data_IF_697399752843
#
_entry.id   IF_697399752843
#
_cell.length_a   1.000
_cell.length_b   1.000
_cell.length_c   1.000
_cell.angle_alpha   90.00
_cell.angle_beta   90.00
_cell.angle_gamma   90.00
#
_symmetry.space_group_name_H-M   'P 1'
#
loop_
_entity.id
_entity.type
_entity.pdbx_description
1 polymer ?
#
# COMPACT_ATOMS: atom_id res chain seq x y z
N UNK A 1 31.62 24.27 -10.84
CA UNK A 1 31.84 25.15 -10.27
C UNK A 1 30.35 26.02 -9.92
N UNK A 2 29.05 25.95 -9.30
CA UNK A 2 27.95 26.47 -9.17
C UNK A 2 27.64 26.94 -8.39
N UNK A 3 27.53 28.31 -7.56
CA UNK A 3 27.60 28.68 -6.12
C UNK A 3 26.16 28.37 -5.46
N UNK A 4 26.39 28.01 -4.47
CA UNK A 4 25.27 27.73 -3.53
C UNK A 4 25.09 28.93 -2.55
N UNK A 5 23.97 29.94 -2.87
CA UNK A 5 23.57 31.16 -2.32
C UNK A 5 22.83 30.61 -0.92
N UNK A 6 23.25 30.70 0.44
CA UNK A 6 22.50 30.62 1.49
C UNK A 6 21.91 31.35 2.10
N UNK A 7 20.58 31.74 2.09
CA UNK A 7 19.25 32.69 3.09
C UNK A 7 19.02 31.95 4.44
N UNK A 8 19.85 32.64 5.17
CA UNK A 8 19.71 32.27 6.56
C UNK A 8 18.78 33.08 6.87
N UNK A 9 17.23 32.23 7.21
CA UNK A 9 15.93 33.07 8.17
C UNK A 9 16.13 33.10 9.65
N UNK A 10 16.72 33.13 10.65
CA UNK A 10 17.25 33.32 12.16
C UNK A 10 15.92 34.63 12.43
N UNK A 11 14.68 34.52 13.26
CA UNK A 11 14.55 35.31 14.18
C UNK A 11 12.99 35.12 14.09
N UNK A 12 12.23 34.04 15.37
CA UNK A 12 11.42 34.58 15.68
C UNK A 12 11.35 34.25 17.29
N UNK A 13 10.88 34.99 17.87
CA UNK A 13 10.95 35.72 19.07
C UNK A 13 10.26 34.59 20.05
N UNK A 14 11.15 34.28 20.96
CA UNK A 14 10.16 33.71 22.33
C UNK A 14 9.71 34.96 23.53
N UNK A 15 8.06 34.98 23.83
CA UNK A 15 7.98 35.30 24.66
C UNK A 15 6.52 34.03 25.28
N UNK A 16 7.45 33.50 26.47
CA UNK A 16 7.09 33.01 27.81
C UNK A 16 5.96 33.47 28.63
N UNK A 17 4.66 32.94 28.73
CA UNK A 17 3.98 33.57 29.81
C UNK A 17 4.00 31.91 30.98
N UNK A 18 4.65 32.90 31.98
CA UNK A 18 4.28 32.16 33.40
C UNK A 18 3.25 31.55 33.74
N UNK A 19 2.98 30.19 33.95
CA UNK A 19 1.45 30.25 34.78
C UNK A 19 2.09 29.04 35.32
N UNK A 20 2.26 29.40 37.18
CA UNK A 20 2.77 28.88 37.86
C UNK A 20 1.94 27.22 38.67
N UNK A 21 2.81 26.11 38.82
CA UNK A 21 2.27 25.19 39.46
C UNK A 21 1.46 24.69 40.20
N UNK A 22 0.30 23.75 40.20
CA UNK A 22 -0.25 23.52 41.61
C UNK A 22 -0.71 21.47 41.11
N UNK A 23 0.69 20.73 41.66
CA UNK A 23 0.46 19.54 41.73
C UNK A 23 -0.60 18.82 42.47
N UNK A 24 -1.70 17.66 41.58
CA UNK A 24 -2.40 16.68 42.31
C UNK A 24 -1.80 15.72 41.36
N UNK A 25 -1.33 14.57 42.10
CA UNK A 25 -1.40 12.99 41.68
C UNK A 25 -3.03 12.94 41.88
N UNK A 26 -3.66 12.27 40.78
CA UNK A 26 -4.38 10.90 40.84
C UNK A 26 -3.82 9.85 39.86
N UNK A 27 -4.20 8.50 40.38
CA UNK A 27 -4.33 7.78 39.61
C UNK A 27 -4.65 7.26 38.40
N UNK A 28 -4.21 6.49 37.23
CA UNK A 28 -5.20 6.54 35.89
C UNK A 28 -5.41 4.70 36.72
N UNK A 29 -7.34 4.67 37.67
CA UNK A 29 -8.04 3.45 37.39
C UNK A 29 -7.94 3.09 35.55
N UNK A 30 -7.83 1.65 35.66
CA UNK A 30 -8.04 0.94 34.27
C UNK A 30 -9.69 0.44 34.54
N UNK A 31 -10.69 0.53 33.38
CA UNK A 31 -11.70 0.69 32.95
C UNK A 31 -11.58 -0.77 32.35
N UNK A 32 -12.11 -1.95 33.04
CA UNK A 32 -11.92 -2.94 31.61
C UNK A 32 -13.42 -3.53 31.80
N UNK A 33 -14.09 -3.09 30.71
CA UNK A 33 -15.36 -3.68 29.66
C UNK A 33 -15.29 -4.81 30.09
N UNK A 34 -16.10 -5.81 31.08
CA UNK A 34 -16.92 -7.15 30.53
C UNK A 34 -17.89 -6.82 29.75
N UNK A 35 -18.19 -7.99 28.87
CA UNK A 35 -18.78 -8.37 28.10
C UNK A 35 -19.63 -9.44 28.75
N UNK A 36 -21.08 -8.94 29.55
CA UNK A 36 -22.67 -10.02 29.86
C UNK A 36 -23.10 -10.44 28.79
N UNK A 37 -22.53 -11.59 28.64
CA UNK A 37 -23.31 -12.49 27.68
C UNK A 37 -24.83 -12.64 27.98
N UNK A 38 -25.52 -12.88 27.05
CA UNK A 38 -27.46 -12.87 26.76
C UNK A 38 -27.42 -14.04 27.32
N UNK A 39 -28.88 -14.76 28.24
CA UNK A 39 -29.15 -15.29 28.63
C UNK A 39 -30.25 -16.32 27.43
N UNK A 40 -29.73 -17.12 26.87
CA UNK A 40 -30.76 -18.15 25.86
C UNK A 40 -30.99 -19.31 26.76
N UNK A 41 -31.99 -19.08 27.00
CA UNK A 41 -33.18 -20.55 27.60
C UNK A 41 -32.85 -21.87 26.57
N UNK A 42 -32.14 -22.83 27.25
CA UNK A 42 -32.33 -24.11 27.03
C UNK A 42 -32.41 -25.15 28.24
N UNK A 43 -33.45 -25.43 27.69
CA UNK A 43 -33.92 -27.12 29.07
C UNK A 43 -32.86 -27.90 30.07
N UNK A 44 -33.36 -27.88 30.98
CA UNK A 44 -32.75 -28.75 31.66
C UNK A 44 -32.57 -29.98 31.53
N UNK A 45 -31.82 -30.85 31.14
CA UNK A 45 -31.68 -32.43 31.60
C UNK A 45 -30.72 -32.51 32.47
N UNK A 46 -31.07 -32.68 33.71
CA UNK A 46 -29.99 -33.06 34.93
C UNK A 46 -29.55 -34.62 34.74
N UNK A 47 -28.28 -34.89 34.71
CA UNK A 47 -27.61 -36.15 34.96
C UNK A 47 -26.61 -35.80 36.03
N UNK A 48 -27.09 -36.57 37.04
CA UNK A 48 -26.42 -36.80 38.24
C UNK A 48 -25.24 -37.82 38.18
N UNK A 49 -24.12 -37.35 38.35
CA UNK A 49 -22.63 -38.05 38.60
C UNK A 49 -22.02 -37.60 39.40
N UNK A 50 -21.71 -38.35 40.67
CA UNK A 50 -20.81 -38.18 41.87
C UNK A 50 -19.45 -38.74 41.51
N UNK A 51 -18.50 -37.79 40.95
CA UNK A 51 -17.22 -38.16 40.51
C UNK A 51 -16.44 -36.77 41.00
N UNK A 52 -16.59 -36.48 41.76
CA UNK A 52 -16.03 -34.97 42.39
C UNK A 52 -14.07 -35.13 41.85
N UNK A 53 -13.63 -34.72 40.70
CA UNK A 53 -12.30 -34.82 39.84
C UNK A 53 -12.03 -32.90 40.49
N UNK A 54 -10.64 -33.57 41.75
CA UNK A 54 -9.97 -32.31 42.20
C UNK A 54 -9.45 -31.73 40.67
N UNK A 55 -9.83 -30.37 40.58
CA UNK A 55 -9.43 -29.44 39.61
C UNK A 55 -7.75 -28.79 40.10
N UNK A 56 -6.79 -29.38 40.28
CA UNK A 56 -5.61 -28.93 40.55
C UNK A 56 -5.73 -27.04 40.55
N UNK A 57 -5.38 -26.68 41.17
CA UNK A 57 -5.48 -24.89 40.37
C UNK A 57 -4.18 -24.89 39.66
N UNK A 58 -4.23 -24.71 38.47
CA UNK A 58 -3.50 -24.60 37.14
C UNK A 58 -2.66 -22.93 37.28
N UNK A 59 -2.04 -23.24 38.87
CA UNK A 59 -0.53 -21.97 38.85
C UNK A 59 -0.35 -20.53 37.81
N UNK A 60 -0.73 -19.52 37.51
CA UNK A 60 0.08 -18.84 36.78
C UNK A 60 -0.36 -18.45 35.46
N UNK A 61 -1.12 -19.38 34.47
CA UNK A 61 -1.54 -18.54 33.04
C UNK A 61 -1.57 -17.14 33.60
N UNK A 62 -0.54 -16.09 32.90
CA UNK A 62 -1.03 -15.04 32.95
C UNK A 62 -1.63 -14.89 31.40
N UNK A 63 -3.22 -14.15 31.58
CA UNK A 63 -3.62 -14.48 29.94
C UNK A 63 -2.52 -13.63 29.18
N UNK A 64 -2.18 -13.99 28.21
CA UNK A 64 -1.36 -13.72 26.89
C UNK A 64 -2.32 -12.21 26.35
N UNK A 65 -1.71 -11.40 26.97
CA UNK A 65 -2.03 -9.63 26.81
C UNK A 65 -1.48 -9.34 25.39
N UNK A 66 -2.34 -9.63 24.50
CA UNK A 66 -1.91 -8.70 23.09
C UNK A 66 -2.13 -7.77 22.68
N UNK A 67 -1.47 -6.70 23.04
CA UNK A 67 -1.45 -5.25 22.58
C UNK A 67 -1.49 -4.97 21.31
N UNK A 68 -2.43 -4.46 20.61
CA UNK A 68 -1.75 -3.71 19.21
C UNK A 68 -1.04 -1.88 19.49
N UNK A 69 0.26 -2.36 19.08
CA UNK A 69 0.66 -0.69 19.54
C UNK A 69 1.03 -0.26 18.16
N UNK A 70 0.86 1.22 18.14
CA UNK A 70 1.37 1.88 16.74
C UNK A 70 2.47 2.45 16.96
N UNK A 71 3.31 2.55 16.27
CA UNK A 71 4.85 3.76 15.96
C UNK A 71 5.04 4.64 15.87
N UNK A 72 5.70 5.45 16.19
CA UNK A 72 5.88 6.93 15.00
C UNK A 72 6.22 7.26 13.35
N UNK A 73 5.33 7.78 13.34
CA UNK A 73 5.95 7.85 12.04
C UNK A 73 7.67 7.82 11.38
N UNK A 74 8.04 6.94 10.73
CA UNK A 74 9.36 7.30 10.98
C UNK A 74 9.44 8.87 10.19
N UNK A 75 11.20 8.75 9.98
CA UNK A 75 11.83 10.06 9.30
C UNK A 75 11.64 9.62 7.75
N UNK A 76 10.61 10.12 7.13
CA UNK A 76 11.02 9.73 5.34
C UNK A 76 11.01 11.29 4.82
N UNK A 77 10.84 12.09 5.04
CA UNK A 77 10.56 13.33 4.44
C UNK A 77 11.85 13.66 3.77
N UNK A 78 13.51 13.38 4.38
CA UNK A 78 14.45 14.00 3.76
C UNK A 78 15.21 12.69 3.08
N UNK A 79 14.79 11.98 2.42
CA UNK A 79 14.59 10.64 2.12
C UNK A 79 15.01 11.38 0.36
N UNK A 80 15.66 11.22 -0.61
CA UNK A 80 16.05 11.77 -1.85
C UNK A 80 14.86 11.43 -2.89
N UNK A 81 14.17 10.27 -2.38
CA UNK A 81 12.90 9.91 -3.49
C UNK A 81 12.15 10.11 -2.87
N UNK A 82 11.76 10.74 -1.30
CA UNK A 82 10.82 11.79 -0.92
C UNK A 82 10.65 13.00 -1.49
N UNK A 83 12.19 13.30 -1.55
CA UNK A 83 12.06 14.55 -1.75
C UNK A 83 12.09 14.86 -3.70
N UNK A 84 12.87 14.01 -4.05
CA UNK A 84 12.09 13.89 -5.96
C UNK A 84 10.81 13.89 -5.86
N UNK A 85 9.92 12.96 -5.51
CA UNK A 85 8.49 13.15 -5.68
C UNK A 85 7.88 14.41 -5.17
N UNK A 86 8.46 14.48 -4.09
CA UNK A 86 7.40 16.26 -3.67
C UNK A 86 7.79 17.10 -4.52
N UNK A 87 9.06 16.80 -5.70
CA UNK A 87 9.64 18.19 -6.55
C UNK A 87 8.18 17.79 -7.57
N UNK A 88 8.19 16.99 -7.89
CA UNK A 88 7.33 16.41 -8.91
C UNK A 88 5.78 16.97 -8.63
N UNK A 89 5.37 16.36 -7.53
CA UNK A 89 4.06 16.96 -7.60
C UNK A 89 3.71 18.73 -6.94
N UNK A 90 4.76 19.30 -6.77
CA UNK A 90 4.34 20.58 -6.54
C UNK A 90 4.60 21.12 -7.90
N UNK A 91 5.28 20.57 -8.71
CA UNK A 91 5.37 21.22 -9.94
C UNK A 91 3.47 21.36 -11.10
N UNK A 92 2.82 20.62 -10.31
CA UNK A 92 1.41 20.70 -10.36
C UNK A 92 0.74 22.14 -10.11
N UNK A 93 1.10 22.26 -8.84
CA UNK A 93 0.86 23.77 -8.00
C UNK A 93 1.22 25.00 -8.96
N UNK A 94 2.43 24.42 -8.93
CA UNK A 94 3.14 25.76 -9.40
C UNK A 94 3.30 26.16 -10.94
N UNK A 95 3.29 25.30 -11.58
CA UNK A 95 2.41 25.72 -12.96
C UNK A 95 1.87 26.46 -13.29
N UNK A 96 1.87 27.56 -14.55
CA UNK A 96 1.20 29.01 -14.77
C UNK A 96 -0.33 28.41 -15.28
N UNK A 97 -1.21 28.99 -14.33
CA UNK A 97 -2.82 28.62 -14.66
C UNK A 97 -2.89 28.84 -16.02
N UNK A 98 -3.67 28.01 -16.52
CA UNK A 98 -4.08 27.74 -18.38
C UNK A 98 -5.21 28.66 -18.50
N UNK A 99 -4.59 30.00 -19.61
CA UNK A 99 -5.62 30.77 -19.87
C UNK A 99 -7.30 30.28 -20.15
N UNK A 100 -7.51 28.68 -20.88
CA UNK A 100 -8.10 28.19 -20.82
C UNK A 100 -8.06 26.53 -20.25
N UNK A 101 -8.81 26.22 -18.81
CA UNK A 101 -8.66 25.16 -17.77
C UNK A 101 -9.42 24.06 -19.25
N UNK A 102 -8.43 22.76 -19.39
CA UNK A 102 -8.68 21.84 -19.85
C UNK A 102 -10.00 20.64 -19.24
N UNK A 103 -11.12 20.49 -19.82
CA UNK A 103 -11.89 19.48 -19.50
C UNK A 103 -11.48 18.17 -19.93
N UNK A 104 -11.33 17.33 -18.62
CA UNK A 104 -10.30 15.91 -19.12
C UNK A 104 -11.66 14.58 -18.46
N UNK A 105 -12.08 13.81 -19.10
CA UNK A 105 -12.41 12.91 -18.84
C UNK A 105 -11.74 11.73 -18.53
N UNK A 106 -11.85 10.90 -17.26
CA UNK A 106 -11.55 9.96 -16.76
C UNK A 106 -12.02 9.22 -16.12
N UNK A 107 -11.28 7.77 -16.94
CA UNK A 107 -12.52 6.55 -16.71
C UNK A 107 -12.12 5.77 -15.52
N UNK A 108 -12.67 5.82 -14.23
CA UNK A 108 -12.25 4.82 -13.60
C UNK A 108 -11.60 5.16 -12.26
N UNK A 109 -12.24 5.35 -10.61
CA UNK A 109 -11.96 6.17 -9.74
C UNK A 109 -10.77 4.92 -8.75
N UNK A 110 -10.57 4.57 -9.31
CA UNK A 110 -9.17 3.93 -8.65
C UNK A 110 -7.89 4.93 -8.31
N UNK A 111 -7.27 4.61 -7.30
CA UNK A 111 -6.11 5.15 -6.77
C UNK A 111 -5.22 6.22 -8.06
N UNK A 112 -5.18 5.22 -9.17
CA UNK A 112 -4.46 6.08 -10.47
C UNK A 112 -5.51 7.07 -11.03
N UNK A 113 -6.64 6.88 -11.41
CA UNK A 113 -7.56 7.62 -11.55
C UNK A 113 -7.87 8.99 -10.45
N UNK A 114 -7.66 8.67 -8.96
CA UNK A 114 -7.95 9.78 -8.31
C UNK A 114 -6.45 10.76 -8.35
N UNK A 115 -5.64 10.00 -8.37
CA UNK A 115 -4.48 10.89 -8.17
C UNK A 115 -4.55 11.91 -9.86
N UNK A 116 -4.55 11.11 -10.82
CA UNK A 116 -5.07 11.82 -12.15
C UNK A 116 -5.57 13.10 -12.13
N UNK A 117 -6.89 12.89 -11.88
CA UNK A 117 -8.23 14.27 -10.92
C UNK A 117 -7.42 15.02 -10.14
N UNK A 118 -7.03 14.67 -9.17
CA UNK A 118 -6.25 15.51 -8.34
C UNK A 118 -4.93 16.42 -8.65
N UNK A 119 -4.23 15.87 -9.61
CA UNK A 119 -3.32 16.52 -9.78
C UNK A 119 -3.25 17.42 -11.37
N UNK A 120 -4.27 17.01 -11.89
CA UNK A 120 -4.97 17.68 -12.82
C UNK A 120 -5.85 19.34 -12.43
N UNK A 121 -6.34 18.62 -11.20
CA UNK A 121 -6.81 20.05 -10.16
C UNK A 121 -5.84 20.90 -10.20
N UNK A 122 -5.03 20.72 -9.05
CA UNK A 122 -3.75 21.11 -8.88
C UNK A 122 -3.36 21.92 -10.03
N UNK A 123 -2.77 21.56 -10.86
CA UNK A 123 -2.27 22.41 -12.47
C UNK A 123 -3.63 23.07 -12.99
N UNK A 124 -4.65 23.71 -12.31
CA UNK A 124 -6.01 24.18 -12.62
C UNK A 124 -6.44 23.90 -14.07
N UNK A 125 -6.73 22.57 -14.55
CA UNK A 125 -7.69 22.37 -15.13
C UNK A 125 -9.23 21.58 -14.49
N UNK A 126 -10.17 21.24 -15.10
CA UNK A 126 -11.15 20.80 -14.96
C UNK A 126 -11.44 18.81 -15.28
N UNK A 127 -10.99 18.40 -13.94
CA UNK A 127 -11.47 16.60 -14.28
C UNK A 127 -13.00 16.41 -13.90
N UNK A 128 -13.13 15.87 -15.06
CA UNK A 128 -14.45 14.58 -14.65
C UNK A 128 -13.95 13.27 -14.24
N UNK A 129 -14.26 12.52 -13.45
CA UNK A 129 -13.69 11.52 -12.91
C UNK A 129 -15.22 10.31 -12.78
N UNK A 130 -14.75 9.62 -13.47
CA UNK A 130 -16.29 8.62 -14.34
C UNK A 130 -15.40 7.21 -13.09
N UNK A 131 -16.66 6.88 -12.04
CA UNK A 131 -16.54 5.77 -11.10
C UNK A 131 -17.56 4.32 -11.51
N UNK A 132 -17.77 3.71 -12.47
CA UNK A 132 -18.46 2.30 -12.87
C UNK A 132 -19.38 2.10 -11.85
N UNK A 133 -18.67 1.70 -10.55
CA UNK A 133 -19.46 0.90 -9.21
C UNK A 133 -19.99 2.25 -8.59
N UNK A 134 -20.52 2.44 -7.45
CA UNK A 134 -21.53 2.84 -6.45
C UNK A 134 -20.34 3.06 -5.23
N UNK A 135 -18.79 2.57 -5.24
CA UNK A 135 -18.02 2.87 -4.76
C UNK A 135 -16.60 3.04 -5.21
N UNK A 136 -15.91 3.98 -4.46
CA UNK A 136 -14.33 4.35 -5.31
C UNK A 136 -13.21 3.70 -4.47
N UNK A 137 -12.05 3.88 -5.68
CA UNK A 137 -10.84 3.37 -4.84
C UNK A 137 -10.52 1.74 -5.46
N UNK A 138 -11.35 1.13 -6.62
CA UNK A 138 -11.11 -0.14 -7.05
C UNK A 138 -10.60 -1.18 -6.48
N UNK A 139 -9.34 -1.38 -6.73
CA UNK A 139 -9.15 -2.59 -5.51
C UNK A 139 -9.17 -2.25 -4.05
N UNK A 140 -8.83 -0.70 -3.47
CA UNK A 140 -8.88 -0.54 -2.46
C UNK A 140 -10.06 -0.59 -2.20
N UNK A 141 -11.25 -0.77 -2.41
CA UNK A 141 -12.14 -0.56 -2.33
C UNK A 141 -12.47 -1.45 -0.80
N UNK A 142 -13.78 -1.09 -0.06
CA UNK A 142 -14.23 -1.95 0.64
C UNK A 142 -15.91 -1.61 0.77
N UNK A 143 -17.00 -1.99 1.63
CA UNK A 143 -18.21 -2.31 2.13
C UNK A 143 -18.34 -2.84 3.35
N UNK A 144 -19.71 -1.92 4.07
CA UNK A 144 -20.08 -2.01 5.23
C UNK A 144 -21.45 -3.05 4.83
N UNK A 145 -21.19 -3.92 5.85
CA UNK A 145 -22.15 -5.16 5.91
C UNK A 145 -23.50 -4.56 6.75
N UNK A 146 -24.26 -5.55 6.97
CA UNK A 146 -25.60 -4.66 7.61
C UNK A 146 -25.45 -4.64 9.34
N UNK A 147 -24.40 -5.60 10.39
CA UNK A 147 -23.77 -5.75 10.97
C UNK A 147 -23.16 -4.15 11.75
N UNK A 148 -22.64 -3.45 10.29
CA UNK A 148 -21.92 -2.13 10.47
C UNK A 148 -20.01 -2.48 10.64
N UNK A 149 -19.85 -4.08 10.23
CA UNK A 149 -18.30 -3.99 10.16
C UNK A 149 -17.88 -4.11 8.55
N UNK A 150 -17.14 -3.36 8.26
CA UNK A 150 -15.98 -3.67 7.02
C UNK A 150 -15.30 -4.77 6.20
N UNK A 151 -15.66 -4.87 5.14
CA UNK A 151 -14.95 -6.08 4.43
C UNK A 151 -13.95 -5.53 3.15
N UNK A 152 -13.22 -5.57 2.87
CA UNK A 152 -12.38 -5.07 1.89
C UNK A 152 -11.86 -5.57 0.72
N UNK A 153 -11.72 -5.29 -0.34
CA UNK A 153 -11.48 -5.80 -1.43
C UNK A 153 -9.72 -6.50 -1.31
N UNK A 154 -8.99 -6.41 -0.66
CA UNK A 154 -7.78 -7.09 0.13
C UNK A 154 -6.86 -6.23 0.72
N UNK A 155 -6.10 -6.72 1.68
CA UNK A 155 -5.28 -6.26 2.64
C UNK A 155 -4.09 -5.60 2.17
N UNK A 156 -4.19 -4.70 2.19
CA UNK A 156 -3.09 -3.18 2.02
C UNK A 156 -2.30 -2.84 2.93
N UNK A 157 -0.97 -2.92 2.49
CA UNK A 157 0.29 -2.53 3.32
C UNK A 157 0.45 -1.13 2.49
N UNK A 158 1.31 -0.12 3.46
CA UNK A 158 1.67 0.81 3.32
C UNK A 158 3.13 0.87 3.49
N UNK A 159 4.07 1.16 2.51
CA UNK A 159 5.64 0.93 2.75
C UNK A 159 6.28 2.87 3.15
N UNK A 160 7.33 2.59 3.95
CA UNK A 160 8.22 3.69 3.66
C UNK A 160 8.95 3.86 2.27
N UNK A 161 8.67 3.32 1.73
CA UNK A 161 9.57 3.54 0.39
C UNK A 161 8.28 4.07 -0.43
N UNK A 162 7.41 4.55 -0.32
CA UNK A 162 6.13 4.44 -1.39
C UNK A 162 6.02 6.40 -1.20
N UNK A 163 7.29 7.18 -2.40
CA UNK A 163 7.11 8.23 -1.61
C UNK A 163 6.37 9.19 -2.19
N UNK A 164 5.92 8.62 -3.47
CA UNK A 164 4.60 9.42 -4.45
C UNK A 164 3.08 9.07 -3.37
N UNK A 165 2.71 8.15 -2.83
CA UNK A 165 1.95 8.12 -1.70
C UNK A 165 2.10 8.64 0.02
N UNK A 166 3.24 8.93 0.07
CA UNK A 166 4.04 9.64 1.39
C UNK A 166 3.59 11.28 1.31
N UNK A 167 3.74 11.57 -0.49
CA UNK A 167 3.68 13.07 -0.52
C UNK A 167 2.02 13.35 -0.59
N UNK A 168 1.41 12.16 -1.54
CA UNK A 168 -0.11 12.48 -1.78
C UNK A 168 -1.22 12.34 0.33
N UNK A 169 -0.53 11.92 1.35
CA UNK A 169 -0.84 11.80 2.48
C UNK A 169 -0.32 13.39 2.79
N UNK A 170 1.06 13.83 2.92
CA UNK A 170 0.89 14.84 3.68
C UNK A 170 0.39 16.09 2.70
N UNK A 171 0.01 16.13 1.22
CA UNK A 171 -0.54 17.27 0.62
C UNK A 171 -1.74 17.27 0.83
N UNK A 172 -2.38 16.34 1.27
CA UNK A 172 -4.20 16.26 1.48
C UNK A 172 -3.73 16.55 3.12
N UNK A 173 -2.74 16.33 4.33
CA UNK A 173 -2.77 16.43 5.56
C UNK A 173 -3.48 15.50 6.18
N UNK A 174 -3.50 14.17 5.95
CA UNK A 174 -3.90 12.77 6.39
C UNK A 174 -2.93 11.99 7.03
N UNK A 175 -1.17 12.22 7.23
CA UNK A 175 -0.72 11.87 7.28
C UNK A 175 -0.44 11.08 9.03
N UNK A 176 -1.42 11.21 9.61
CA UNK A 176 -1.97 10.51 10.65
C UNK A 176 -2.62 9.26 10.39
N UNK A 177 -2.96 8.87 9.63
CA UNK A 177 -4.19 7.80 9.46
C UNK A 177 -3.30 6.93 8.71
N UNK A 178 -2.22 6.89 8.61
CA UNK A 178 -1.22 5.81 8.77
C UNK A 178 -0.26 5.31 10.05
N UNK A 179 -1.47 4.29 10.42
CA UNK A 179 -0.61 3.57 11.22
C UNK A 179 0.80 2.56 11.28
N UNK A 180 1.63 3.31 11.40
CA UNK A 180 3.43 2.45 11.51
C UNK A 180 3.19 1.30 12.46
N UNK A 181 3.93 0.52 12.09
CA UNK A 181 4.33 -0.76 12.87
C UNK A 181 5.56 -0.83 13.04
N UNK A 182 6.12 -2.03 14.25
CA UNK A 182 7.55 -2.22 14.48
C UNK A 182 7.82 -2.24 12.95
N UNK A 183 9.35 -1.89 12.86
CA UNK A 183 10.00 -2.18 11.60
C UNK A 183 10.74 -3.90 12.14
N UNK A 184 9.82 -4.93 11.81
CA UNK A 184 9.54 -6.33 11.55
C UNK A 184 9.52 -6.65 10.14
N UNK A 185 9.98 -8.41 9.94
CA UNK A 185 9.16 -9.23 9.13
C UNK A 185 8.88 -10.49 9.98
N UNK A 186 7.38 -10.86 10.12
CA UNK A 186 7.24 -11.90 10.90
C UNK A 186 6.87 -12.86 10.21
N UNK A 187 7.07 -14.29 10.45
CA UNK A 187 7.09 -15.57 9.30
C UNK A 187 6.45 -16.20 10.45
N UNK A 188 5.46 -17.04 10.25
CA UNK A 188 4.91 -18.57 10.73
C UNK A 188 6.23 -19.39 10.22
N UNK A 189 5.75 -20.49 10.99
CA UNK A 189 7.01 -21.45 11.07
C UNK A 189 6.07 -23.14 11.10
N UNK A 190 6.21 -23.74 9.62
CA UNK A 190 4.93 -24.76 8.77
C UNK A 190 5.52 -26.16 9.83
N UNK A 191 7.07 -26.10 10.08
CA UNK A 191 7.31 -27.15 10.72
C UNK A 191 7.04 -27.06 12.23
N UNK A 192 6.53 -26.03 12.86
CA UNK A 192 6.17 -25.89 14.56
C UNK A 192 5.13 -24.86 14.58
N UNK A 193 4.30 -25.58 14.18
CA UNK A 193 2.78 -25.08 14.47
C UNK A 193 2.36 -23.91 15.68
N UNK A 194 2.17 -23.10 15.73
CA UNK A 194 2.14 -22.03 16.90
C UNK A 194 3.29 -21.17 16.97
N UNK A 195 4.47 -21.47 16.62
CA UNK A 195 5.66 -20.75 16.50
C UNK A 195 5.71 -19.57 14.95
N UNK A 196 6.60 -18.50 15.81
CA UNK A 196 6.72 -17.37 14.55
C UNK A 196 8.30 -16.97 14.71
N UNK A 197 8.60 -16.99 13.31
CA UNK A 197 10.62 -16.01 13.42
C UNK A 197 9.77 -14.82 13.00
N UNK A 198 11.10 -14.17 12.81
CA UNK A 198 11.35 -12.96 12.91
C UNK A 198 12.31 -12.35 12.00
N UNK A 199 12.25 -11.32 11.39
CA UNK A 199 13.33 -10.24 11.09
C UNK A 199 13.68 -9.21 11.78
N UNK A 200 14.30 -8.60 12.70
CA UNK A 200 13.97 -7.59 13.33
C UNK A 200 15.09 -6.11 12.86
N UNK A 201 14.95 -5.34 12.39
CA UNK A 201 15.49 -3.93 11.58
C UNK A 201 15.80 -3.22 12.33
N UNK A 202 17.12 -3.08 13.19
CA UNK A 202 17.53 -2.13 14.09
C UNK A 202 17.47 -1.06 13.80
N UNK A 203 16.90 -0.07 14.63
CA UNK A 203 16.81 1.69 14.09
C UNK A 203 17.65 2.25 14.51
N UNK A 204 18.58 2.18 15.38
CA UNK A 204 20.01 2.72 15.16
C UNK A 204 21.28 2.28 13.93
N UNK A 205 20.81 0.89 12.97
CA UNK A 205 21.61 0.68 12.05
C UNK A 205 21.14 1.77 10.62
N UNK A 206 21.54 2.04 9.46
CA UNK A 206 21.04 2.77 8.70
C UNK A 206 20.46 1.28 7.79
N UNK A 207 20.19 1.83 6.67
CA UNK A 207 20.10 0.98 5.44
C UNK A 207 21.41 0.78 5.11
N UNK A 208 21.97 -0.33 3.95
CA UNK A 208 21.22 -1.64 4.07
C UNK A 208 21.99 -2.67 5.19
N UNK A 209 22.54 -1.87 6.44
CA UNK A 209 23.37 -2.69 7.48
C UNK A 209 22.19 -3.29 8.53
N UNK A 210 20.79 -2.06 8.70
CA UNK A 210 19.74 -2.91 9.70
C UNK A 210 19.38 -4.26 8.78
N UNK A 211 19.30 -4.30 7.55
CA UNK A 211 18.89 -5.86 6.76
C UNK A 211 19.96 -6.95 7.13
N UNK A 212 21.13 -6.72 6.79
CA UNK A 212 22.02 -7.88 7.05
C UNK A 212 21.80 -8.12 8.34
N UNK A 213 21.99 -7.38 9.45
CA UNK A 213 21.76 -7.46 10.67
C UNK A 213 20.51 -8.06 10.74
N UNK A 214 19.40 -8.14 10.39
CA UNK A 214 17.82 -8.72 10.89
C UNK A 214 18.47 -10.50 10.56
N UNK A 215 19.27 -10.18 8.92
CA UNK A 215 19.01 -11.56 8.49
C UNK A 215 20.32 -12.37 9.49
N UNK A 216 21.47 -11.50 9.64
CA UNK A 216 22.35 -12.57 10.81
C UNK A 216 21.81 -13.08 11.92
N UNK A 217 20.70 -12.26 13.10
CA UNK A 217 20.36 -12.33 13.82
C UNK A 217 19.44 -13.15 13.80
N UNK A 218 18.58 -13.91 12.41
CA UNK A 218 17.19 -14.84 12.28
C UNK A 218 18.24 -15.84 12.68
N UNK A 219 18.21 -16.84 13.48
CA UNK A 219 18.15 -18.32 13.30
C UNK A 219 17.93 -19.85 12.43
N UNK A 220 16.15 -19.42 13.00
CA UNK A 220 15.90 -20.53 12.57
C UNK A 220 15.21 -20.50 11.14
N UNK A 221 15.06 -19.09 10.27
CA UNK A 221 14.94 -19.69 8.72
C UNK A 221 15.78 -19.98 8.10
N UNK A 222 16.75 -19.53 8.36
CA UNK A 222 18.49 -19.83 7.38
C UNK A 222 19.41 -20.34 8.39
N UNK A 223 20.06 -21.57 7.77
CA UNK A 223 21.44 -21.88 8.02
C UNK A 223 22.73 -20.91 7.65
N UNK A 224 23.72 -20.91 8.28
CA UNK A 224 24.63 -19.92 8.16
C UNK A 224 25.31 -19.87 7.01
N UNK A 225 25.21 -21.62 6.23
CA UNK A 225 26.17 -21.71 4.66
C UNK A 225 25.10 -20.68 3.75
N UNK A 226 23.62 -21.30 4.24
CA UNK A 226 22.86 -20.74 3.05
C UNK A 226 22.67 -19.13 3.45
N UNK A 227 23.02 -18.30 4.71
CA UNK A 227 22.94 -16.96 4.97
C UNK A 227 24.57 -16.63 3.95
N UNK A 228 25.31 -17.12 3.54
CA UNK A 228 26.18 -16.70 3.12
C UNK A 228 26.56 -17.01 1.51
N UNK A 229 25.96 -17.98 0.84
CA UNK A 229 25.65 -18.38 -0.26
C UNK A 229 24.17 -17.12 -0.90
N UNK A 230 23.02 -16.93 -0.06
CA UNK A 230 22.43 -16.05 0.03
C UNK A 230 23.02 -14.37 -0.51
N UNK A 231 23.58 -13.88 0.56
CA UNK A 231 24.56 -12.73 0.18
C UNK A 231 25.24 -12.42 -0.78
N UNK A 232 25.88 -14.13 -1.30
CA UNK A 232 26.88 -13.96 -2.39
C UNK A 232 25.73 -13.53 -2.92
N UNK A 233 25.09 -14.56 -3.54
CA UNK A 233 24.11 -14.70 -5.00
C UNK A 233 22.98 -13.02 -5.10
N UNK A 234 23.30 -12.64 -4.18
CA UNK A 234 22.58 -10.40 -4.02
C UNK A 234 23.29 -10.18 -4.42
N UNK A 235 24.90 -9.77 -4.34
CA UNK A 235 25.99 -9.03 -4.34
C UNK A 235 26.04 -8.23 -5.90
N UNK A 236 25.45 -9.03 -7.31
CA UNK A 236 25.10 -8.25 -8.42
C UNK A 236 24.11 -7.47 -8.54
N UNK A 237 23.02 -7.69 -8.23
CA UNK A 237 21.93 -7.31 -7.77
C UNK A 237 21.97 -5.75 -6.69
N UNK A 238 22.58 -5.90 -6.01
CA UNK A 238 22.78 -4.56 -4.82
C UNK A 238 23.92 -3.68 -5.65
N UNK A 239 24.97 -3.93 -6.48
CA UNK A 239 25.81 -3.52 -7.22
C UNK A 239 25.02 -2.72 -8.37
N UNK A 240 24.41 -3.81 -8.98
CA UNK A 240 23.77 -3.40 -10.89
C UNK A 240 22.65 -2.42 -11.23
N UNK A 241 22.39 -1.78 -10.20
CA UNK A 241 21.73 -0.33 -10.78
C UNK A 241 20.30 -1.00 -11.26
N UNK A 242 19.86 0.38 -11.66
CA UNK A 242 18.24 -0.04 -12.11
C UNK A 242 18.47 -0.91 -13.64
N UNK A 243 19.37 -0.59 -14.84
CA UNK A 243 19.78 -1.36 -15.75
C UNK A 243 20.06 -2.42 -15.28
N UNK A 244 20.56 -3.37 -14.63
CA UNK A 244 20.71 -4.43 -14.11
C UNK A 244 18.71 -5.47 -14.03
N UNK A 245 18.15 -4.50 -12.97
CA UNK A 245 17.26 -4.44 -12.49
C UNK A 245 16.56 -5.14 -13.85
N UNK A 246 16.22 -4.46 -14.54
CA UNK A 246 15.59 -4.77 -16.05
C UNK A 246 15.91 -5.39 -16.74
N UNK A 247 17.30 -5.79 -16.64
CA UNK A 247 17.51 -6.97 -17.78
C UNK A 247 17.12 -8.48 -16.65
N UNK A 248 16.85 -8.25 -15.89
CA UNK A 248 16.46 -9.55 -14.86
C UNK A 248 14.73 -9.89 -15.28
N UNK A 249 14.22 -9.01 -16.11
CA UNK A 249 12.76 -9.24 -15.91
C UNK A 249 12.20 -10.44 -17.19
N UNK A 250 13.35 -11.03 -18.02
CA UNK A 250 13.30 -12.40 -18.58
C UNK A 250 13.52 -13.78 -17.58
N UNK A 251 13.89 -13.67 -16.42
CA UNK A 251 13.93 -14.51 -15.77
C UNK A 251 13.00 -14.83 -14.65
N UNK A 252 12.62 -16.08 -14.13
CA UNK A 252 11.36 -16.29 -12.55
C UNK A 252 12.77 -16.12 -11.74
N UNK A 253 11.92 -15.54 -10.89
CA UNK A 253 12.46 -15.42 -8.99
C UNK A 253 13.66 -17.22 -8.97
N UNK A 254 12.73 -18.00 -9.44
CA UNK A 254 13.27 -19.27 -9.19
C UNK A 254 14.32 -19.70 -9.80
N UNK A 255 14.31 -19.17 -11.07
CA UNK A 255 15.59 -19.41 -11.92
C UNK A 255 17.00 -18.76 -11.72
N UNK A 256 16.44 -17.45 -11.65
CA UNK A 256 17.72 -16.00 -11.19
C UNK A 256 17.70 -16.74 -10.26
N UNK A 257 17.29 -17.37 -8.75
CA UNK A 257 18.07 -17.70 -7.77
C UNK A 257 18.85 -18.68 -7.81
N UNK A 258 18.59 -19.56 -9.06
CA UNK A 258 19.63 -20.75 -9.50
C UNK A 258 20.80 -20.62 -9.81
N UNK A 259 20.40 -19.48 -10.92
CA UNK A 259 21.27 -18.87 -11.50
C UNK A 259 22.72 -18.31 -10.31
N UNK A 260 21.78 -17.61 -9.62
CA UNK A 260 23.03 -17.13 -8.62
C UNK A 260 23.63 -18.08 -7.68
N UNK A 261 23.37 -19.52 -7.59
CA UNK A 261 23.74 -20.22 -6.41
C UNK A 261 23.08 -19.78 -5.37
N UNK A 262 22.04 -19.91 -4.92
CA UNK A 262 21.03 -19.41 -4.11
C UNK A 262 20.45 -20.70 -3.82
N UNK A 263 20.65 -21.34 -2.55
CA UNK A 263 19.88 -22.76 -1.95
C UNK A 263 18.61 -22.54 -2.54
N UNK A 264 17.95 -23.92 -3.12
CA UNK A 264 16.40 -24.22 -3.02
C UNK A 264 15.32 -23.58 -2.19
N UNK A 265 16.02 -24.07 -0.86
CA UNK A 265 15.56 -23.97 0.24
C UNK A 265 14.73 -22.61 0.39
N UNK A 266 15.92 -21.31 0.42
CA UNK A 266 15.89 -20.32 0.22
C UNK A 266 14.55 -19.68 -0.36
N UNK A 267 14.68 -19.90 -1.63
CA UNK A 267 13.74 -19.64 -2.39
C UNK A 267 12.12 -19.91 -1.90
N UNK A 268 12.44 -21.49 -0.86
CA UNK A 268 11.30 -22.47 -1.26
C UNK A 268 10.67 -21.33 0.55
N UNK A 269 10.95 -21.43 1.53
CA UNK A 269 11.14 -20.74 2.64
C UNK A 269 10.64 -19.41 2.94
N UNK A 270 11.70 -18.26 2.05
CA UNK A 270 11.64 -16.65 2.53
C UNK A 270 10.74 -16.40 1.09
N UNK A 271 10.80 -17.00 -0.39
CA UNK A 271 10.60 -15.70 -1.79
C UNK A 271 9.21 -16.48 -2.02
N UNK A 272 8.53 -17.69 -1.39
CA UNK A 272 7.98 -18.05 -2.01
C UNK A 272 6.37 -17.06 -1.40
N UNK A 273 6.60 -17.05 -0.60
CA UNK A 273 6.33 -15.89 0.94
C UNK A 273 5.67 -14.26 0.21
N UNK A 274 7.35 -13.67 -0.29
CA UNK A 274 7.34 -12.35 -0.85
C UNK A 274 6.75 -12.51 -2.19
N UNK A 275 7.21 -13.48 -3.02
CA UNK A 275 6.09 -13.26 -4.15
C UNK A 275 4.58 -13.94 -3.91
N UNK A 276 4.20 -14.32 -3.27
CA UNK A 276 3.25 -14.33 -3.30
C UNK A 276 2.45 -12.98 -2.49
N UNK A 277 3.30 -12.44 -1.67
CA UNK A 277 2.72 -11.15 -1.29
C UNK A 277 2.88 -10.32 -2.10
N UNK A 278 3.63 -10.27 -2.99
CA UNK A 278 4.01 -8.89 -4.04
C UNK A 278 2.75 -8.92 -5.39
N UNK A 279 2.53 -10.31 -5.50
CA UNK A 279 1.84 -10.65 -7.05
C UNK A 279 0.75 -11.78 -7.29
N UNK A 280 0.81 -12.33 -5.20
CA UNK A 280 -0.09 -13.69 -5.56
C UNK A 280 0.18 -14.54 -6.24
N UNK A 281 1.44 -14.25 -7.14
CA UNK A 281 1.99 -15.80 -7.84
C UNK A 281 3.18 -16.26 -7.24
N UNK A 282 3.40 -17.98 -7.70
CA UNK A 282 5.09 -18.61 -6.94
C UNK A 282 6.14 -18.15 -7.79
N UNK A 283 6.89 -18.51 -7.01
CA UNK A 283 8.40 -17.93 -7.62
C UNK A 283 8.72 -18.13 -9.03
N UNK A 284 8.24 -19.55 -9.46
CA UNK A 284 8.26 -19.98 -10.39
C UNK A 284 7.59 -19.19 -11.75
N UNK A 285 6.73 -18.77 -11.46
CA UNK A 285 6.27 -17.44 -12.33
C UNK A 285 6.32 -16.20 -12.80
N UNK A 286 6.54 -15.78 -10.89
CA UNK A 286 6.89 -14.16 -11.21
C UNK A 286 8.42 -14.50 -11.36
N UNK A 287 8.29 -12.70 -12.39
CA UNK A 287 9.65 -12.01 -12.83
C UNK A 287 10.18 -11.91 -11.76
N UNK A 288 12.31 -11.82 -11.36
CA UNK A 288 12.79 -11.53 -10.91
C UNK A 288 13.12 -9.80 -10.44
N UNK A 289 12.24 -8.78 -11.53
CA UNK A 289 12.77 -7.76 -11.99
C UNK A 289 11.72 -7.34 -10.90
N UNK A 290 10.46 -7.61 -10.64
CA UNK A 290 9.50 -7.30 -9.07
C UNK A 290 10.31 -7.58 -7.76
N UNK A 291 11.01 -8.51 -7.44
CA UNK A 291 11.62 -8.67 -6.54
C UNK A 291 12.99 -7.95 -6.19
N UNK A 292 13.46 -7.37 -7.21
CA UNK A 292 14.69 -6.62 -7.27
C UNK A 292 14.53 -4.97 -6.86
N UNK A 293 13.36 -4.87 -7.76
CA UNK A 293 12.63 -3.33 -7.35
C UNK A 293 12.12 -3.57 -5.96
N UNK A 294 11.22 -4.77 -5.52
CA UNK A 294 11.39 -4.64 -3.86
C UNK A 294 12.51 -4.29 -3.07
N UNK A 295 13.30 -5.28 -2.87
CA UNK A 295 14.96 -5.13 -2.57
C UNK A 295 15.29 -3.69 -2.48
N UNK A 296 15.73 -3.13 -3.89
CA UNK A 296 16.37 -2.12 -3.82
C UNK A 296 15.71 -1.11 -3.31
N UNK A 297 14.31 -0.74 -3.21
CA UNK A 297 13.72 -0.05 -2.06
C UNK A 297 14.01 -0.34 -0.74
N UNK A 298 14.09 -1.67 -0.05
CA UNK A 298 14.30 -1.57 1.30
C UNK A 298 15.70 -1.34 1.41
N UNK A 299 17.11 -1.60 0.37
CA UNK A 299 18.09 -1.41 0.70
C UNK A 299 18.65 0.06 0.77
N UNK A 300 17.55 0.87 0.41
CA UNK A 300 18.18 2.52 0.03
C UNK A 300 18.12 3.23 0.73
N UNK A 301 16.48 2.65 1.26
CA UNK A 301 16.08 3.61 2.82
C UNK A 301 16.03 3.06 4.24
N UNK A 302 16.40 3.54 5.05
CA UNK A 302 16.38 3.17 6.12
C UNK A 302 14.72 2.79 6.83
N UNK A 303 14.07 3.06 6.59
CA UNK A 303 12.45 2.83 6.72
C UNK A 303 11.76 2.45 5.43
N UNK A 304 12.37 2.09 4.50
CA UNK A 304 11.85 1.64 3.40
C UNK A 304 11.16 0.63 3.26
N UNK A 305 11.05 -1.00 4.09
CA UNK A 305 10.19 -1.91 4.69
C UNK A 305 9.80 -1.89 5.52
N UNK A 306 9.67 -0.50 6.51
CA UNK A 306 8.61 -0.31 7.50
C UNK A 306 7.26 -0.24 7.12
N UNK A 307 6.44 -1.15 7.66
CA UNK A 307 4.67 -0.90 6.94
C UNK A 307 3.86 -0.38 8.04
N UNK A 308 2.88 0.21 7.15
CA UNK A 308 1.83 1.04 8.14
C UNK A 308 0.37 0.35 7.26
N UNK A 309 -0.28 0.26 7.95
CA UNK A 309 -1.90 0.22 7.94
C UNK A 309 -2.92 1.12 7.92
N UNK A 310 -3.91 1.31 6.92
CA UNK A 310 -4.60 2.60 7.54
C UNK A 310 -5.74 2.81 8.62
N UNK A 311 -5.99 3.86 9.03
CA UNK A 311 -6.73 3.58 10.27
C UNK A 311 -8.08 3.35 10.32
N UNK A 312 -9.14 2.60 8.46
CA UNK A 312 -9.75 2.49 8.55
C UNK A 312 -10.28 2.16 7.37
N UNK A 313 -11.17 2.35 6.61
CA UNK A 313 -11.60 1.80 5.56
C UNK A 313 -11.00 2.87 3.63
N UNK A 314 -10.52 2.03 3.18
CA UNK A 314 -9.87 3.68 2.44
C UNK A 314 -10.59 4.22 1.42
N UNK A 315 -12.18 3.46 1.48
CA UNK A 315 -12.97 5.05 0.63
C UNK A 315 -13.47 6.08 1.47
N UNK A 316 -13.42 5.92 2.76
CA UNK A 316 -13.44 7.26 3.85
C UNK A 316 -12.13 7.59 4.12
N UNK A 317 -11.07 6.64 4.71
CA UNK A 317 -10.25 7.19 5.27
C UNK A 317 -8.70 7.78 4.10
N UNK A 318 -9.30 7.46 2.84
CA UNK A 318 -7.80 7.36 1.63
C UNK A 318 -8.84 8.54 0.39
N UNK A 319 -9.74 8.09 -0.21
CA UNK A 319 -10.66 8.25 -0.50
C UNK A 319 -11.47 9.73 -1.09
N UNK A 320 -12.09 9.64 -0.11
CA UNK A 320 -12.68 10.88 0.23
C UNK A 320 -11.84 12.05 0.39
N UNK A 321 -11.05 12.10 1.11
CA UNK A 321 -10.40 13.36 1.04
C UNK A 321 -9.48 13.71 -0.15
N UNK A 322 -9.36 12.58 -1.35
CA UNK A 322 -8.77 13.30 -2.38
C UNK A 322 -10.00 13.86 -3.91
N UNK A 323 -11.13 13.43 -3.04
CA UNK A 323 -12.78 13.80 -3.70
C UNK A 323 -12.74 14.73 -3.47
N UNK A 324 -12.60 15.15 -2.03
CA UNK A 324 -12.99 16.65 -1.50
C UNK A 324 -12.00 17.92 -1.91
N UNK A 325 -11.03 17.27 -2.25
CA UNK A 325 -9.73 18.05 -2.88
C UNK A 325 -10.02 18.43 -4.03
N UNK A 326 -10.56 17.49 -5.31
CA UNK A 326 -11.10 17.25 -6.88
C UNK A 326 -12.02 18.42 -6.93
N UNK A 327 -12.92 18.04 -5.65
CA UNK A 327 -14.54 18.98 -5.75
C UNK A 327 -14.19 20.45 -5.21
N UNK A 328 -13.12 20.87 -4.29
CA UNK A 328 -12.98 21.93 -3.98
C UNK A 328 -12.30 23.01 -4.62
N UNK A 329 -11.48 22.33 -5.83
CA UNK A 329 -10.98 22.74 -7.24
C UNK A 329 -11.97 22.86 -8.40
N UNK A 330 -13.04 22.59 -8.26
CA UNK A 330 -14.12 22.56 -9.87
C UNK A 330 -14.14 21.59 -10.96
N UNK A 331 -13.52 20.07 -10.01
CA UNK A 331 -13.52 19.01 -10.70
C UNK A 331 -14.62 18.57 -9.96
N UNK A 332 -14.61 17.21 -10.59
CA UNK A 332 -16.16 16.37 -10.78
C UNK A 332 -16.07 14.67 -10.28
N UNK A 333 -16.54 14.34 -9.62
CA UNK A 333 -16.50 12.83 -9.07
C UNK A 333 -17.81 12.50 -9.37
N UNK A 334 -18.14 11.61 -10.31
CA UNK A 334 -19.44 10.95 -10.49
C UNK A 334 -19.38 8.95 -10.55
N UNK A 335 -20.10 8.62 -9.13
CA UNK A 335 -20.10 7.23 -9.36
C UNK A 335 -21.31 6.62 -10.04
N UNK A 336 -21.42 5.23 -10.01
CA UNK A 336 -22.69 4.91 -11.02
C UNK A 336 -22.39 5.25 -12.57
N UNK A 337 -21.13 5.76 -12.88
CA UNK A 337 -20.86 6.28 -14.28
C UNK A 337 -20.42 5.60 -15.29
N UNK A 338 -20.62 4.19 -15.34
CA UNK A 338 -20.07 2.80 -16.15
C UNK A 338 -19.52 3.40 -17.99
N UNK A 339 -18.47 3.82 -18.00
CA UNK A 339 -18.21 3.78 -19.75
C UNK A 339 -18.88 2.25 -20.53
N UNK A 340 -19.40 2.63 -21.51
CA UNK A 340 -19.96 1.32 -22.05
C UNK A 340 -18.76 1.56 -23.70
N UNK A 341 -18.66 2.47 -24.05
CA UNK A 341 -17.94 2.94 -25.35
C UNK A 341 -16.93 3.65 -25.89
N UNK A 342 -15.85 3.68 -26.06
CA UNK A 342 -15.01 5.15 -26.74
C UNK A 342 -15.39 5.24 -28.08
N UNK A 343 -16.14 6.00 -28.41
CA UNK A 343 -16.68 6.69 -29.59
C UNK A 343 -15.66 7.44 -30.33
N UNK A 344 -15.19 7.27 -31.71
CA UNK A 344 -14.12 7.91 -32.65
C UNK A 344 -14.32 9.14 -33.45
N UNK A 345 -13.71 9.92 -33.56
CA UNK A 345 -13.74 10.80 -35.05
C UNK A 345 -13.63 9.94 -36.18
N UNK A 346 -14.16 10.63 -37.75
CA UNK A 346 -13.03 9.63 -38.86
C UNK A 346 -11.94 9.64 -39.04
N UNK A 347 -11.42 10.39 -37.88
CA UNK A 347 -9.37 10.50 -38.17
C UNK A 347 -9.32 9.09 -37.07
N UNK A 348 -9.83 8.67 -35.94
CA UNK A 348 -9.67 7.88 -35.02
C UNK A 348 -9.35 8.32 -33.69
N UNK A 349 -9.37 9.99 -33.50
CA UNK A 349 -9.05 10.31 -32.51
C UNK A 349 -10.83 9.96 -31.77
N UNK A 350 -10.32 10.07 -30.43
CA UNK A 350 -11.61 10.41 -29.09
C UNK A 350 -12.36 11.43 -29.58
N UNK A 351 -13.28 11.25 -30.12
CA UNK A 351 -14.73 12.38 -30.29
C UNK A 351 -15.68 12.49 -28.90
N UNK A 352 -15.76 10.82 -27.81
CA UNK A 352 -16.44 11.08 -26.63
C UNK A 352 -16.36 9.73 -26.17
N UNK A 353 -16.61 9.71 -24.33
CA UNK A 353 -17.01 8.58 -24.08
C UNK A 353 -18.51 8.17 -23.94
N UNK A 354 -19.45 7.40 -24.43
CA UNK A 354 -20.55 6.86 -24.14
C UNK A 354 -20.70 6.18 -22.61
N UNK A 355 -21.88 6.15 -22.05
CA UNK A 355 -22.01 5.45 -20.95
C UNK A 355 -23.03 5.00 -21.02
N UNK A 356 -22.93 3.68 -19.98
CA UNK A 356 -24.33 2.49 -20.19
C UNK A 356 -25.57 2.56 -19.74
N UNK A 357 -25.89 4.36 -19.43
CA UNK A 357 -27.18 4.83 -19.65
C UNK A 357 -27.64 5.72 -20.88
N UNK A 358 -26.46 5.48 -22.04
CA UNK A 358 -26.49 6.50 -23.61
C UNK A 358 -26.40 7.73 -23.62
N UNK A 359 -25.27 8.15 -21.92
CA UNK A 359 -25.28 9.80 -21.84
C UNK A 359 -23.75 9.52 -22.78
N UNK A 360 -23.42 11.03 -23.16
CA UNK A 360 -22.80 11.24 -24.28
C UNK A 360 -21.46 12.21 -23.37
N UNK A 361 -20.38 12.27 -22.97
CA UNK A 361 -19.73 12.79 -22.57
C UNK A 361 -18.12 13.25 -23.68
N UNK A 362 -18.30 14.62 -23.72
CA UNK A 362 -17.21 15.26 -24.37
C UNK A 362 -16.58 16.13 -23.67
N UNK A 363 -14.96 15.82 -23.87
CA UNK A 363 -14.05 16.62 -22.97
C UNK A 363 -13.03 17.31 -24.17
N UNK A 364 -11.81 17.88 -23.74
CA UNK A 364 -10.58 18.18 -24.72
C UNK A 364 -9.41 17.08 -24.59
N UNK A 365 -9.59 16.29 -23.47
CA UNK A 365 -8.71 15.12 -23.14
C UNK A 365 -9.53 14.05 -22.56
N UNK A 366 -8.86 12.81 -22.70
CA UNK A 366 -9.85 11.51 -22.20
C UNK A 366 -8.28 10.86 -21.81
N UNK A 367 -8.81 10.30 -20.09
CA UNK A 367 -7.83 9.45 -19.74
C UNK A 367 -8.72 8.13 -19.91
N UNK A 368 -7.93 7.05 -19.34
CA UNK A 368 -8.31 5.30 -19.21
C UNK A 368 -7.32 4.97 -18.09
N UNK A 369 -8.03 5.26 -16.54
CA UNK A 369 -7.26 4.64 -15.53
C UNK A 369 -8.12 3.15 -14.73
N UNK A 370 -8.86 2.66 -16.04
CA UNK A 370 -9.61 1.32 -15.47
C UNK A 370 -8.25 0.19 -15.68
N UNK A 371 -8.59 -1.13 -14.90
CA UNK A 371 -7.61 -2.30 -15.22
C UNK A 371 -7.25 -2.31 -16.43
N UNK A 372 -6.05 -2.85 -17.15
CA UNK A 372 -6.19 -2.99 -18.68
C UNK A 372 -7.72 -3.99 -18.93
N UNK A 373 -7.80 -5.27 -18.06
CA UNK A 373 -8.47 -6.40 -18.93
C UNK A 373 -9.71 -5.16 -19.14
N UNK A 374 -10.38 -4.15 -18.66
CA UNK A 374 -11.24 -3.47 -18.98
C UNK A 374 -11.07 -2.52 -20.13
N UNK A 375 -10.05 -2.77 -20.26
CA UNK A 375 -9.41 -1.10 -21.37
C UNK A 375 -9.69 -2.14 -22.92
N UNK A 376 -8.71 -3.11 -22.60
CA UNK A 376 -8.79 -3.94 -23.67
C UNK A 376 -10.24 -4.46 -24.02
N UNK A 377 -11.24 -4.73 -23.51
CA UNK A 377 -12.27 -5.21 -23.81
C UNK A 377 -13.06 -3.81 -24.53
N UNK A 378 -12.67 -2.53 -24.16
CA UNK A 378 -13.58 -0.98 -24.67
C UNK A 378 -12.70 -0.68 -25.93
N UNK A 379 -11.57 -1.38 -26.13
CA UNK A 379 -10.62 -1.05 -27.18
C UNK A 379 -11.51 -0.71 -28.22
N UNK A 380 -11.60 0.20 -29.24
CA UNK A 380 -12.22 0.04 -30.74
C UNK A 380 -11.19 -0.12 -31.54
N UNK A 381 -11.79 -0.74 -32.34
CA UNK A 381 -11.64 -2.00 -33.31
C UNK A 381 -10.12 -1.43 -34.23
N UNK A 382 -10.39 -0.43 -34.85
CA UNK A 382 -9.02 0.55 -35.55
C UNK A 382 -7.84 0.48 -34.47
N UNK A 383 -8.01 0.58 -33.15
CA UNK A 383 -6.64 0.86 -32.51
C UNK A 383 -5.93 -0.32 -31.97
N UNK A 384 -6.90 -1.61 -31.71
CA UNK A 384 -6.39 -2.89 -31.58
C UNK A 384 -4.83 -3.77 -32.20
N UNK A 385 -4.91 -2.62 -33.48
CA UNK A 385 -4.00 -3.40 -34.37
C UNK A 385 -2.50 -2.52 -34.28
N UNK A 386 -2.86 -1.26 -33.44
CA UNK A 386 -1.62 -0.86 -33.08
C UNK A 386 -0.80 -1.39 -32.41
N UNK A 387 0.61 -1.17 -32.36
CA UNK A 387 1.95 -0.98 -31.52
C UNK A 387 1.42 -0.89 -30.34
N UNK A 388 1.21 -0.26 -30.16
CA UNK A 388 1.15 0.51 -28.54
C UNK A 388 0.37 -0.76 -27.87
N UNK A 389 -1.27 -1.25 -27.87
CA UNK A 389 -2.36 -1.75 -27.72
C UNK A 389 -1.92 -3.10 -27.75
N UNK A 390 -1.49 -3.33 -29.06
CA UNK A 390 -1.38 -4.92 -28.96
C UNK A 390 -0.93 -5.57 -27.95
N UNK A 391 0.46 -4.40 -27.58
CA UNK A 391 1.62 -4.98 -26.57
C UNK A 391 0.57 -5.45 -25.11
N UNK A 392 -0.56 -5.14 -24.97
CA UNK A 392 -1.65 -4.60 -23.69
C UNK A 392 -1.78 -6.60 -23.53
N UNK A 393 -1.94 -7.78 -24.58
CA UNK A 393 -2.20 -8.68 -24.56
C UNK A 393 -1.25 -9.34 -23.68
N UNK A 394 0.12 -8.97 -23.56
CA UNK A 394 1.01 -9.89 -22.35
C UNK A 394 0.24 -9.40 -20.89
N UNK A 395 -0.52 -8.31 -21.33
CA UNK A 395 -1.04 -7.72 -19.28
C UNK A 395 -2.44 -8.67 -18.87
N UNK A 396 -2.50 -9.38 -18.47
CA UNK A 396 -3.78 -10.34 -17.54
C UNK A 396 -3.53 -10.01 -16.40
N UNK A 397 -4.67 -10.06 -15.88
CA UNK A 397 -4.99 -9.65 -14.34
C UNK A 397 -4.78 -11.25 -13.39
N UNK A 398 -4.08 -11.10 -12.64
CA UNK A 398 -4.03 -12.41 -11.99
C UNK A 398 -4.94 -12.41 -10.88
N UNK A 399 -5.39 -13.71 -10.94
CA UNK A 399 -6.68 -13.87 -9.59
C UNK A 399 -6.28 -13.69 -7.81
N UNK A 400 -7.45 -13.15 -7.13
CA UNK A 400 -6.83 -13.48 -5.85
C UNK A 400 -8.13 -13.40 -5.05
N UNK A 401 -8.10 -13.78 -3.91
CA UNK A 401 -9.34 -13.84 -2.57
C UNK A 401 -8.80 -13.46 -1.47
N UNK A 402 -9.64 -11.95 -0.77
CA UNK A 402 -9.69 -11.80 0.41
C UNK A 402 -10.73 -12.75 1.31
N UNK A 403 -10.03 -12.96 2.75
CA UNK A 403 -10.93 -13.67 3.52
C UNK A 403 -11.05 -13.01 4.89
N UNK A 404 -12.13 -12.63 5.44
CA UNK A 404 -12.37 -11.90 6.84
C UNK A 404 -13.11 -12.65 7.82
N UNK A 405 -12.74 -13.12 8.63
CA UNK A 405 -13.17 -14.31 9.63
C UNK A 405 -13.45 -13.53 10.93
N UNK A 406 -14.29 -13.37 11.80
CA UNK A 406 -14.55 -12.34 12.47
C UNK A 406 -14.78 -13.67 14.29
#
# INVERSE_FOLDING_TARGET
MAQWACVSAANLSCQATIVNTQKQRNSPGCDAFSFKGSEFMAQSCRFSSPQAVYRRPRNGVCPLKVVCVDYPRPDLDSTANFLEAAYFSSTFRASPRPTKPLKVVIAGAGLAGLATAKYLADAGHQPILLEARDVLGGKVAAWKDSDGDWYETGLHIFFGAYPNIQNLFGELGINDRLQWKEHSMIFAMPNKPGEFSRFDFPEVLPAPINGIWAILKNNEMLTWPEKIKFAIGLLPAILGGQAYVEAQDGLSVKDWMRKQGIPDRVTTEVFIAMSKALNFINPDELSMQCILIALNRFLQEKHGSKMAFLDGSPPERLCAPIVDHIQSLGGEVRTNSRIQKIDLNNDGTVKSFVLNNGSVIEADAYVFATPVDILKLLLPENWKEMPYFKKLEKLVGVPVINVHIW
#
